data_IF_980323674735
#
_entry.id   IF_980323674735
#
_cell.length_a   1.000
_cell.length_b   1.000
_cell.length_c   1.000
_cell.angle_alpha   90.00
_cell.angle_beta   90.00
_cell.angle_gamma   90.00
#
_symmetry.space_group_name_H-M   'P 1'
#
loop_
_entity.id
_entity.type
_entity.pdbx_description
1 polymer ?
#
# COMPACT_ATOMS: atom_id res chain seq x y z
N UNK A 1 -15.85 -14.35 6.37
CA UNK A 1 -14.92 -15.09 5.88
C UNK A 1 -13.79 -14.18 5.79
N UNK A 2 -12.68 -14.67 6.91
CA UNK A 2 -11.65 -13.49 6.80
C UNK A 2 -9.68 -14.29 6.36
N UNK A 3 -9.53 -13.79 5.29
CA UNK A 3 -8.63 -14.38 4.49
C UNK A 3 -7.32 -14.01 5.41
N UNK A 4 -6.95 -15.09 6.13
CA UNK A 4 -5.57 -15.01 7.05
C UNK A 4 -4.11 -14.18 6.21
N UNK A 5 -4.03 -14.48 4.92
CA UNK A 5 -3.10 -13.51 4.12
C UNK A 5 -3.11 -13.91 2.92
N UNK A 6 -2.66 -12.53 2.75
CA UNK A 6 -2.74 -12.07 0.88
C UNK A 6 -1.22 -12.49 0.84
N UNK A 7 -0.15 -12.94 -0.07
CA UNK A 7 0.89 -12.72 -0.70
C UNK A 7 1.04 -12.71 -2.17
N UNK A 8 1.79 -12.04 -2.78
CA UNK A 8 1.61 -11.84 -4.58
C UNK A 8 3.43 -11.45 -4.19
N UNK A 9 4.26 -11.97 -4.91
CA UNK A 9 5.91 -11.44 -5.48
C UNK A 9 6.11 -11.58 -7.03
N UNK A 10 6.59 -10.75 -7.63
CA UNK A 10 6.30 -10.77 -8.73
C UNK A 10 8.13 -10.01 -9.48
N UNK A 11 8.78 -10.77 -10.27
CA UNK A 11 9.98 -10.24 -10.78
C UNK A 11 10.30 -9.55 -12.05
N UNK A 12 9.18 -9.82 -12.81
CA UNK A 12 8.88 -9.02 -13.67
C UNK A 12 7.75 -8.28 -14.39
N UNK A 13 7.44 -7.43 -14.93
CA UNK A 13 6.39 -6.65 -14.90
C UNK A 13 4.95 -7.61 -15.71
N UNK A 14 5.82 -8.58 -16.63
CA UNK A 14 4.49 -9.37 -17.75
C UNK A 14 3.68 -10.37 -16.49
N UNK A 15 4.15 -10.53 -15.69
CA UNK A 15 3.60 -11.60 -14.42
C UNK A 15 2.51 -10.68 -13.99
N UNK A 16 2.48 -9.19 -13.99
CA UNK A 16 1.27 -8.47 -12.78
C UNK A 16 1.02 -7.55 -14.00
N UNK A 17 1.28 -7.27 -15.25
CA UNK A 17 0.49 -6.60 -16.55
C UNK A 17 -0.95 -6.83 -16.82
N UNK A 18 -1.36 -7.93 -16.90
CA UNK A 18 -2.82 -8.21 -16.84
C UNK A 18 -3.42 -6.95 -15.54
N UNK A 19 -2.82 -7.89 -14.35
CA UNK A 19 -3.90 -7.35 -12.77
C UNK A 19 -3.77 -5.84 -12.98
N UNK A 20 -2.37 -5.30 -13.52
CA UNK A 20 -2.13 -3.48 -13.73
C UNK A 20 -2.90 -2.83 -14.68
N UNK A 21 -3.64 -3.85 -15.23
CA UNK A 21 -4.68 -3.59 -16.50
C UNK A 21 -6.00 -3.43 -16.45
N UNK A 22 -6.14 -3.57 -15.31
CA UNK A 22 -7.38 -3.52 -14.41
C UNK A 22 -8.13 -3.01 -13.81
N UNK A 23 -9.16 -2.13 -13.80
CA UNK A 23 -9.75 -0.82 -13.10
C UNK A 23 -9.67 -1.30 -11.77
N UNK A 24 -9.38 0.28 -11.16
CA UNK A 24 -9.32 0.56 -9.95
C UNK A 24 -9.98 -0.12 -9.02
N UNK A 25 -10.00 -0.68 -7.82
CA UNK A 25 -10.65 -1.50 -6.66
C UNK A 25 -11.43 -2.62 -7.46
N UNK A 26 -11.23 -3.22 -8.51
CA UNK A 26 -11.82 -4.74 -9.09
C UNK A 26 -11.63 -5.56 -8.56
N UNK A 27 -10.72 -5.73 -7.77
CA UNK A 27 -10.38 -7.04 -7.58
C UNK A 27 -10.75 -7.28 -6.22
N UNK A 28 -11.64 -7.80 -5.62
CA UNK A 28 -12.74 -7.88 -4.05
C UNK A 28 -11.44 -9.37 -3.27
N UNK A 29 -10.67 -8.55 -2.76
CA UNK A 29 -10.15 -9.65 -1.50
C UNK A 29 -11.07 -9.73 -0.21
N UNK A 30 -11.62 -8.96 -0.48
CA UNK A 30 -12.58 -8.91 1.15
C UNK A 30 -11.90 -8.58 2.64
N UNK A 31 -12.34 -9.43 3.41
CA UNK A 31 -11.41 -9.25 4.55
C UNK A 31 -10.00 -9.96 4.82
N UNK A 32 -8.66 -9.15 4.86
CA UNK A 32 -7.94 -9.47 4.53
C UNK A 32 -6.95 -9.65 6.07
N UNK A 33 -6.16 -10.19 6.78
CA UNK A 33 -5.41 -10.10 8.07
C UNK A 33 -3.94 -9.53 7.95
N UNK A 34 -3.05 -10.36 6.82
CA UNK A 34 -1.78 -9.61 6.41
C UNK A 34 -2.14 -9.91 4.84
N UNK A 35 -1.29 -8.43 4.15
CA UNK A 35 -1.39 -8.31 2.81
C UNK A 35 0.18 -8.05 2.45
N UNK A 36 0.79 -8.73 1.75
CA UNK A 36 2.18 -8.53 1.47
C UNK A 36 2.56 -8.71 0.12
N UNK A 37 2.88 -7.34 -0.52
CA UNK A 37 3.57 -7.30 -1.76
C UNK A 37 4.76 -6.92 -2.18
N UNK A 38 5.30 -7.93 -2.98
CA UNK A 38 6.95 -7.78 -2.79
C UNK A 38 7.26 -7.54 -4.40
N UNK A 39 8.30 -6.81 -4.64
CA UNK A 39 8.70 -6.32 -5.92
C UNK A 39 7.45 -6.02 -6.79
N UNK A 40 7.33 -6.03 -8.02
CA UNK A 40 6.51 -5.61 -8.65
C UNK A 40 5.10 -6.28 -8.62
N UNK A 41 4.59 -6.74 -7.47
CA UNK A 41 3.26 -7.03 -7.18
C UNK A 41 2.54 -5.94 -6.46
N UNK A 42 3.58 -4.66 -5.77
CA UNK A 42 3.14 -3.87 -5.37
C UNK A 42 2.31 -2.80 -6.36
N UNK A 43 2.76 -3.10 -7.50
CA UNK A 43 1.85 -2.14 -8.23
C UNK A 43 0.36 -2.66 -8.99
N UNK A 44 0.00 -3.48 -7.94
CA UNK A 44 -1.55 -4.33 -8.45
C UNK A 44 -2.04 -3.61 -7.34
N UNK A 45 -1.80 -2.76 -6.14
CA UNK A 45 -2.49 -2.15 -5.11
C UNK A 45 -3.64 -1.39 -5.03
N UNK A 46 -3.44 -0.53 -6.01
CA UNK A 46 -4.92 0.39 -6.89
C UNK A 46 -5.57 -0.77 -6.97
N UNK A 47 -5.70 -1.66 -7.47
CA UNK A 47 -6.64 -3.03 -7.98
C UNK A 47 -7.13 -3.57 -7.19
N UNK A 48 -6.80 -3.67 -5.91
CA UNK A 48 -7.48 -4.58 -5.12
C UNK A 48 -8.09 -3.75 -4.35
N UNK A 49 -9.39 -4.49 -4.14
CA UNK A 49 -10.79 -3.88 -3.09
C UNK A 49 -10.87 -4.44 -1.79
N UNK A 50 -10.81 -4.26 -0.62
CA UNK A 50 -10.62 -4.32 0.91
C UNK A 50 -12.10 -4.13 0.94
N UNK A 51 -12.52 -5.41 2.10
CA UNK A 51 -13.93 -5.00 2.63
C UNK A 51 -13.91 -3.74 3.21
N UNK A 52 -15.01 -3.17 3.76
CA UNK A 52 -15.12 -1.59 4.23
C UNK A 52 -15.15 -1.68 5.74
N UNK A 53 -14.90 -3.16 6.17
CA UNK A 53 -14.83 -3.57 7.73
C UNK A 53 -13.51 -4.57 8.07
N UNK A 54 -12.44 -3.99 6.78
CA UNK A 54 -11.15 -4.81 6.93
C UNK A 54 -10.58 -4.42 8.54
N UNK A 55 -9.84 -4.92 8.79
CA UNK A 55 -9.12 -4.75 10.06
C UNK A 55 -7.88 -6.15 9.85
N UNK A 56 -6.73 -5.20 9.44
CA UNK A 56 -5.61 -5.96 8.97
C UNK A 56 -4.47 -5.64 9.92
N UNK A 57 -3.87 -6.70 10.57
CA UNK A 57 -2.92 -7.23 11.62
C UNK A 57 -1.23 -6.86 11.01
N UNK A 58 -1.29 -6.63 9.66
CA UNK A 58 0.24 -5.90 9.01
C UNK A 58 0.21 -5.88 7.90
N UNK A 59 0.70 -4.74 7.10
CA UNK A 59 0.43 -4.38 5.74
C UNK A 59 1.97 -3.93 5.72
N UNK A 60 3.22 -4.69 5.17
CA UNK A 60 4.19 -4.56 4.88
C UNK A 60 4.90 -4.12 3.51
N UNK A 61 5.42 -3.51 3.09
CA UNK A 61 5.70 -3.76 1.74
C UNK A 61 7.49 -2.79 1.61
N UNK A 62 7.86 -3.67 1.03
CA UNK A 62 9.62 -3.19 0.46
C UNK A 62 9.55 -3.19 -0.80
N UNK A 63 10.19 -2.19 -1.30
CA UNK A 63 10.75 -1.50 -2.94
C UNK A 63 11.68 -0.91 -3.03
N UNK A 64 12.71 -1.93 -3.44
CA UNK A 64 14.21 -1.46 -3.63
C UNK A 64 14.41 -1.10 -4.67
N UNK A 65 13.63 -0.91 -5.69
CA UNK A 65 13.17 0.20 -6.95
C UNK A 65 11.80 0.86 -7.42
N UNK A 66 12.43 2.08 -7.35
CA UNK A 66 10.71 3.39 -8.07
C UNK A 66 9.79 2.78 -8.40
N UNK A 67 10.45 2.26 -9.71
CA UNK A 67 9.53 0.70 -10.64
C UNK A 67 8.52 -0.26 -9.66
N UNK A 68 8.43 -0.42 -8.83
CA UNK A 68 7.59 -0.79 -7.77
C UNK A 68 6.56 -0.84 -7.67
N UNK A 69 6.45 0.87 -7.44
CA UNK A 69 5.56 1.60 -6.70
C UNK A 69 5.35 2.72 -7.72
N UNK A 70 5.61 2.58 -9.28
CA UNK A 70 5.22 3.40 -10.70
C UNK A 70 3.83 3.45 -10.34
N UNK A 71 3.00 2.35 -10.35
CA UNK A 71 1.72 2.62 -10.95
C UNK A 71 1.02 2.68 -9.67
N UNK A 72 1.27 2.86 -8.24
CA UNK A 72 0.76 3.32 -6.91
C UNK A 72 0.84 4.72 -7.01
N UNK A 73 1.77 5.20 -7.44
CA UNK A 73 2.00 6.83 -7.31
C UNK A 73 1.66 7.44 -8.39
N UNK A 74 0.66 7.08 -9.16
CA UNK A 74 -0.11 7.48 -10.41
C UNK A 74 -1.22 7.29 -9.72
N UNK A 75 -2.20 7.00 -8.40
CA UNK A 75 -3.03 6.99 -7.99
C UNK A 75 -3.21 8.60 -7.26
N UNK A 76 -4.35 9.16 -7.13
CA UNK A 76 -4.82 10.27 -5.56
C UNK A 76 -4.29 10.28 -4.20
N UNK A 77 -3.92 11.35 -4.37
CA UNK A 77 -3.52 10.70 -2.65
C UNK A 77 -5.09 10.55 -1.87
N UNK A 78 -4.66 9.57 -0.86
CA UNK A 78 -5.87 9.15 0.01
C UNK A 78 -7.26 8.29 -0.88
N UNK A 79 -6.56 7.55 -1.64
CA UNK A 79 -7.85 6.55 -2.44
C UNK A 79 -7.70 4.71 -2.64
N UNK A 80 -6.35 4.66 -1.83
CA UNK A 80 -6.18 3.26 -1.31
C UNK A 80 -6.53 3.13 -0.12
N UNK A 81 -7.81 1.96 -0.02
CA UNK A 81 -8.46 1.81 1.13
C UNK A 81 -7.92 0.89 1.77
N UNK A 82 -7.57 0.93 3.06
CA UNK A 82 -7.18 -0.56 4.03
C UNK A 82 -7.50 -1.06 5.17
N UNK A 83 -8.90 -0.55 5.28
CA UNK A 83 -9.60 -0.15 6.70
C UNK A 83 -8.81 -0.10 7.79
N UNK A 84 -8.65 -0.78 8.54
CA UNK A 84 -7.95 -0.75 9.78
C UNK A 84 -6.85 -1.34 9.75
N UNK A 85 -5.30 -0.99 10.21
CA UNK A 85 -4.64 -1.25 9.89
C UNK A 85 -3.69 -1.08 11.49
N UNK A 86 -3.31 -2.42 12.01
CA UNK A 86 -2.71 -2.29 13.24
C UNK A 86 -1.22 -2.34 13.22
N UNK A 87 -0.13 -2.61 11.87
CA UNK A 87 1.09 -2.83 11.78
C UNK A 87 1.47 -1.92 10.27
N UNK A 88 1.91 -0.62 9.97
CA UNK A 88 2.29 -0.44 8.87
C UNK A 88 3.93 0.10 8.60
N UNK A 89 4.40 -1.01 7.93
CA UNK A 89 5.84 -0.99 7.20
C UNK A 89 6.05 -0.42 6.34
N UNK A 90 6.66 0.38 5.38
CA UNK A 90 7.27 0.84 4.30
C UNK A 90 8.57 1.37 4.38
N UNK A 91 9.30 0.45 3.48
CA UNK A 91 10.97 0.47 3.52
C UNK A 91 10.86 0.77 1.87
N UNK A 92 12.23 1.57 1.99
CA UNK A 92 13.20 1.86 0.75
C UNK A 92 11.83 2.83 -0.23
N UNK A 93 12.29 2.64 -1.15
CA UNK A 93 10.80 3.39 -2.49
C UNK A 93 9.44 3.43 -1.96
N UNK A 94 9.07 2.23 -1.02
CA UNK A 94 7.74 2.07 -0.49
C UNK A 94 7.22 3.08 0.41
N UNK A 95 8.16 4.08 1.20
CA UNK A 95 7.81 4.73 1.73
C UNK A 95 6.97 6.42 0.62
N UNK A 96 7.29 6.36 -0.54
CA UNK A 96 6.44 6.77 -1.33
C UNK A 96 5.07 6.69 -1.47
N UNK A 97 4.71 5.81 -1.30
CA UNK A 97 2.79 5.43 -1.37
C UNK A 97 2.19 6.09 -0.25
N UNK A 98 3.00 6.41 0.75
CA UNK A 98 2.14 6.79 1.66
C UNK A 98 1.14 7.77 1.88
N UNK A 99 1.27 8.72 1.07
CA UNK A 99 0.29 9.83 0.58
C UNK A 99 -0.96 9.31 -0.34
N UNK A 100 -1.03 7.92 -0.80
CA UNK A 100 -2.37 7.37 -1.55
C UNK A 100 -2.76 6.86 -0.70
N UNK A 101 -2.14 5.89 0.52
CA UNK A 101 -2.82 4.95 1.76
C UNK A 101 -4.02 5.72 2.09
N UNK A 102 -5.16 5.30 2.84
CA UNK A 102 -6.31 5.39 3.71
C UNK A 102 -6.64 4.87 4.37
N UNK A 103 -6.85 4.84 5.73
CA UNK A 103 -7.16 4.31 6.75
C UNK A 103 -8.66 4.87 6.75
N UNK A 104 -9.09 3.59 7.74
CA UNK A 104 -10.64 4.09 8.33
C UNK A 104 -10.30 5.41 9.54
N UNK A 105 -11.36 6.20 9.41
CA UNK A 105 -11.01 7.39 10.47
C UNK A 105 -10.99 6.98 11.69
N UNK A 106 -11.04 5.82 12.66
CA UNK A 106 -11.31 5.07 13.61
C UNK A 106 -9.83 4.05 13.93
N UNK A 107 -8.83 3.99 12.99
CA UNK A 107 -7.62 3.59 12.83
C UNK A 107 -6.72 4.16 14.25
N UNK A 108 -6.51 2.74 15.02
CA UNK A 108 -6.01 2.71 15.84
C UNK A 108 -4.44 2.44 15.59
N UNK A 109 -3.20 2.44 15.44
CA UNK A 109 -2.33 2.00 14.55
C UNK A 109 -1.58 1.73 16.14
N UNK A 110 -0.76 0.24 16.33
CA UNK A 110 0.18 -0.15 17.24
C UNK A 110 1.27 0.31 16.83
N UNK A 111 1.89 0.05 15.18
CA UNK A 111 3.22 0.23 14.92
C UNK A 111 3.42 0.99 13.91
N UNK A 112 4.18 1.85 13.51
CA UNK A 112 4.28 2.67 12.06
C UNK A 112 5.57 2.61 11.97
N UNK A 113 5.98 1.86 10.92
CA UNK A 113 7.59 1.99 10.12
C UNK A 113 8.22 2.37 9.02
N UNK A 114 8.71 3.29 9.26
CA UNK A 114 9.22 3.99 7.87
C UNK A 114 11.07 3.75 7.62
N UNK A 115 11.53 3.05 7.15
CA UNK A 115 13.18 3.08 6.57
C UNK A 115 13.34 3.47 5.42
N UNK A 116 13.88 3.92 4.96
CA UNK A 116 15.42 3.93 4.20
C UNK A 116 16.63 4.36 4.42
N UNK A 117 17.79 3.86 3.81
CA UNK A 117 19.20 3.98 4.29
C UNK A 117 19.71 4.81 3.48
N UNK A 118 19.25 5.48 2.61
CA UNK A 118 19.39 6.57 1.74
C UNK A 118 18.56 8.07 1.68
N UNK A 119 18.67 9.17 1.09
CA UNK A 119 17.61 10.13 0.86
C UNK A 119 17.08 10.10 -0.43
N UNK A 120 17.60 9.32 -1.21
CA UNK A 120 17.03 9.05 -2.89
C UNK A 120 15.66 8.06 -2.58
N UNK A 121 15.61 7.47 -1.68
CA UNK A 121 14.51 6.58 -1.55
C UNK A 121 13.09 7.58 -1.36
N UNK A 122 12.94 8.54 -0.95
CA UNK A 122 12.01 9.64 -0.58
C UNK A 122 11.93 10.74 -1.85
N UNK A 123 10.66 10.88 -2.53
CA UNK A 123 10.74 11.89 -4.14
C UNK A 123 10.07 13.01 -2.70
N UNK A 124 11.10 14.12 -3.75
CA UNK A 124 10.46 15.06 -2.96
C UNK A 124 8.52 15.28 -3.41
N UNK A 125 8.21 14.55 -4.18
CA UNK A 125 6.65 14.27 -4.91
C UNK A 125 5.67 13.72 -3.62
N UNK A 126 6.55 13.34 -2.57
CA UNK A 126 5.69 12.72 -1.28
C UNK A 126 5.14 13.94 -0.66
N UNK A 127 5.29 14.84 -0.57
CA UNK A 127 4.47 15.85 -0.11
C UNK A 127 3.25 16.82 -0.32
N UNK A 128 1.88 15.96 -0.30
CA UNK A 128 0.80 16.36 -0.87
C UNK A 128 0.92 18.43 -0.52
N UNK A 129 0.35 18.88 -1.74
CA UNK A 129 0.10 20.60 -1.52
C UNK A 129 -1.03 20.82 -0.80
N UNK A 130 -1.84 19.81 0.20
CA UNK A 130 -1.96 20.11 1.38
C UNK A 130 -1.48 18.91 2.47
N UNK A 131 -0.48 19.18 3.05
CA UNK A 131 1.00 18.35 4.23
C UNK A 131 -0.09 17.24 5.21
N UNK A 132 -1.16 16.96 4.98
CA UNK A 132 -2.36 16.00 5.78
C UNK A 132 -2.21 14.32 4.84
N UNK A 133 -1.47 13.29 5.81
CA UNK A 133 -1.69 12.33 5.65
C UNK A 133 -2.58 11.72 6.37
N UNK A 134 -3.50 10.79 6.23
CA UNK A 134 -4.80 10.13 7.06
C UNK A 134 -4.62 9.13 7.34
N UNK A 135 -4.01 8.81 8.71
CA UNK A 135 -3.32 7.52 9.00
C UNK A 135 -3.57 7.45 10.67
N UNK A 136 -5.09 8.08 10.72
CA UNK A 136 -5.81 7.72 11.87
C UNK A 136 -4.74 7.92 13.15
N UNK A 137 -4.98 8.00 14.44
CA UNK A 137 -4.42 7.57 15.71
C UNK A 137 -3.01 6.52 15.92
N UNK A 138 -1.91 6.94 15.79
CA UNK A 138 -0.26 6.16 15.94
C UNK A 138 -0.10 6.60 17.06
#
# INVERSE_FOLDING_TARGET
NVMEKFHLSAEKTEHVSEVIRAENNSIKLGKVKKLELWKRSINILPKLSLDEENEMEVFPLNAEKMEYVSEVMLAKNNTIWLGKVKKLELSLFAINILPKLMLHEDNEMEEFLLSADREGYVSETILPENNSIKLGKV
#
